data_IF_698321610705
#
_entry.id   IF_698321610705
#
_cell.length_a   1.000
_cell.length_b   1.000
_cell.length_c   1.000
_cell.angle_alpha   90.00
_cell.angle_beta   90.00
_cell.angle_gamma   90.00
#
_symmetry.space_group_name_H-M   'P 1'
#
loop_
_entity.id
_entity.type
_entity.pdbx_description
1 polymer ?
#
# COMPACT_ATOMS: atom_id res chain seq x y z
N UNK A 1 -44.49 29.72 -21.99
CA UNK A 1 -44.39 28.74 -22.39
C UNK A 1 -42.55 28.49 -23.66
N UNK A 2 -42.51 29.38 -23.97
CA UNK A 2 -40.76 28.96 -24.38
C UNK A 2 -40.08 29.47 -23.61
N UNK A 3 -39.79 29.62 -22.53
CA UNK A 3 -38.66 29.65 -21.87
C UNK A 3 -38.33 28.27 -21.04
N UNK A 4 -39.51 27.89 -20.93
CA UNK A 4 -39.64 26.23 -20.41
C UNK A 4 -39.43 25.11 -21.13
N UNK A 5 -39.31 25.63 -22.25
CA UNK A 5 -38.79 24.47 -23.43
C UNK A 5 -37.21 24.87 -23.79
N UNK A 6 -36.83 26.13 -23.94
CA UNK A 6 -35.11 26.02 -23.85
C UNK A 6 -34.79 25.53 -23.36
N UNK A 7 -34.76 25.39 -21.62
CA UNK A 7 -34.26 24.70 -20.78
C UNK A 7 -34.53 22.85 -21.06
N UNK A 8 -34.99 22.61 -21.31
CA UNK A 8 -35.47 21.00 -21.37
C UNK A 8 -34.70 21.30 -22.55
N UNK A 9 -34.89 21.70 -23.93
CA UNK A 9 -33.47 21.37 -25.12
C UNK A 9 -32.24 21.32 -24.42
N UNK A 10 -31.57 22.00 -23.46
CA UNK A 10 -30.02 22.24 -23.19
C UNK A 10 -29.94 20.75 -22.13
N UNK A 11 -30.87 20.45 -21.46
CA UNK A 11 -30.93 18.77 -20.64
C UNK A 11 -30.14 17.64 -21.41
N UNK A 12 -31.52 17.94 -22.80
CA UNK A 12 -31.18 16.70 -24.08
C UNK A 12 -30.09 16.62 -24.70
N UNK A 13 -29.76 17.74 -25.51
CA UNK A 13 -28.54 17.67 -26.15
C UNK A 13 -27.18 17.49 -25.04
N UNK A 14 -27.17 17.46 -23.54
CA UNK A 14 -26.25 16.71 -22.75
C UNK A 14 -26.28 15.57 -22.43
N UNK A 15 -27.29 14.50 -23.09
CA UNK A 15 -27.50 13.42 -22.10
C UNK A 15 -26.94 12.49 -24.27
N UNK A 16 -27.19 12.96 -25.16
CA UNK A 16 -26.93 12.67 -26.25
C UNK A 16 -25.46 12.07 -26.45
N UNK A 17 -24.34 12.46 -25.69
CA UNK A 17 -22.81 12.03 -25.99
C UNK A 17 -22.94 10.92 -24.97
N UNK A 18 -23.87 10.28 -24.85
CA UNK A 18 -23.93 8.68 -24.01
C UNK A 18 -24.84 7.92 -24.60
N UNK A 19 -24.41 7.53 -25.76
CA UNK A 19 -25.02 6.79 -26.05
C UNK A 19 -25.20 4.91 -25.48
N UNK A 20 -25.94 3.72 -25.79
CA UNK A 20 -25.43 2.78 -25.23
C UNK A 20 -25.08 2.22 -26.32
N UNK A 21 -23.59 1.51 -25.29
CA UNK A 21 -22.86 0.54 -25.98
C UNK A 21 -23.48 -0.57 -25.33
N UNK A 22 -23.83 -1.64 -26.35
CA UNK A 22 -24.58 -3.23 -25.84
C UNK A 22 -23.68 -3.71 -25.52
N UNK A 23 -23.66 -5.14 -24.87
CA UNK A 23 -22.84 -6.03 -24.69
C UNK A 23 -21.91 -6.67 -25.81
N UNK A 24 -20.38 -6.83 -26.08
CA UNK A 24 -20.37 -8.07 -27.12
C UNK A 24 -19.65 -8.48 -25.73
N UNK A 25 -19.62 -9.67 -25.22
CA UNK A 25 -19.30 -10.56 -24.71
C UNK A 25 -18.36 -11.34 -26.24
N UNK A 26 -17.33 -10.83 -25.75
CA UNK A 26 -15.56 -11.80 -26.17
C UNK A 26 -14.93 -11.97 -25.14
N UNK A 27 -14.98 -12.77 -24.56
CA UNK A 27 -13.87 -13.71 -23.48
C UNK A 27 -12.53 -13.70 -24.75
N UNK A 28 -11.70 -13.50 -24.56
CA UNK A 28 -10.26 -13.71 -24.81
C UNK A 28 -9.36 -13.99 -23.96
N UNK A 29 -8.59 -14.67 -23.26
CA UNK A 29 -8.07 -14.69 -21.84
C UNK A 29 -6.52 -14.39 -22.17
N UNK A 30 -6.12 -13.54 -22.13
CA UNK A 30 -4.71 -12.61 -21.88
C UNK A 30 -3.64 -13.45 -21.15
N UNK A 31 -3.46 -15.30 -21.56
CA UNK A 31 -1.93 -15.33 -20.72
C UNK A 31 -1.19 -14.34 -20.56
N UNK A 32 -0.56 -14.36 -19.61
CA UNK A 32 0.66 -13.54 -19.53
C UNK A 32 1.76 -13.95 -20.27
N UNK A 33 1.87 -13.67 -21.41
CA UNK A 33 3.33 -14.16 -22.06
C UNK A 33 4.25 -12.96 -21.78
N UNK A 34 4.85 -13.12 -21.36
CA UNK A 34 5.94 -12.50 -20.76
C UNK A 34 7.16 -12.82 -21.84
N UNK A 35 7.74 -11.64 -22.71
CA UNK A 35 9.03 -12.02 -23.61
C UNK A 35 9.72 -10.68 -23.39
N UNK A 36 10.92 -10.87 -22.82
CA UNK A 36 11.75 -9.58 -22.20
C UNK A 36 12.51 -8.61 -22.98
N UNK A 37 11.78 -7.60 -22.84
CA UNK A 37 12.36 -6.35 -23.33
C UNK A 37 12.73 -5.48 -22.12
N UNK A 38 13.55 -5.29 -22.95
CA UNK A 38 14.98 -4.58 -22.17
C UNK A 38 14.88 -3.25 -21.09
N UNK A 39 14.36 -3.24 -20.31
CA UNK A 39 14.50 -2.21 -18.93
C UNK A 39 15.47 -2.94 -17.35
N UNK A 40 16.04 -3.80 -17.66
CA UNK A 40 16.11 -4.64 -16.47
C UNK A 40 17.37 -3.48 -15.46
N UNK A 41 17.10 -2.17 -15.41
CA UNK A 41 17.87 -1.54 -14.65
C UNK A 41 16.97 -0.35 -13.51
N UNK A 42 15.94 -0.80 -12.93
CA UNK A 42 15.47 -0.52 -11.89
C UNK A 42 14.58 -0.92 -10.62
N UNK A 43 14.92 -2.64 -10.40
CA UNK A 43 14.40 -3.52 -9.70
C UNK A 43 15.76 -4.03 -9.14
N UNK A 44 16.90 -3.47 -8.94
CA UNK A 44 17.83 -4.12 -8.20
C UNK A 44 17.62 -3.02 -6.59
N UNK A 45 17.69 -3.71 -5.86
CA UNK A 45 17.81 -3.37 -4.05
C UNK A 45 19.02 -2.99 -3.81
N UNK A 46 19.95 -2.36 -2.61
CA UNK A 46 20.66 -2.59 -2.14
C UNK A 46 21.15 -4.09 -1.86
N UNK A 47 22.37 -4.36 -1.92
CA UNK A 47 23.43 -5.25 -1.81
C UNK A 47 23.46 -5.96 -0.69
N UNK A 48 23.68 -4.93 0.62
CA UNK A 48 24.17 -4.87 1.91
C UNK A 48 23.34 -4.48 2.22
N UNK A 49 22.63 -5.34 3.81
CA UNK A 49 21.78 -5.15 5.16
C UNK A 49 22.76 -4.34 6.12
N UNK A 50 21.67 -3.79 6.82
CA UNK A 50 21.90 -3.04 7.89
C UNK A 50 21.85 -3.89 8.87
N UNK A 51 22.93 -3.56 10.06
CA UNK A 51 22.94 -4.72 11.29
C UNK A 51 21.95 -4.17 12.53
N UNK A 52 21.58 -3.15 12.84
CA UNK A 52 20.95 -2.53 13.67
C UNK A 52 19.42 -1.49 12.42
N UNK A 53 18.83 -1.47 13.97
CA UNK A 53 17.88 -0.54 13.11
C UNK A 53 18.08 0.84 12.68
N UNK A 54 19.18 1.04 13.31
CA UNK A 54 19.83 3.23 12.71
C UNK A 54 20.45 3.00 11.70
N UNK A 55 20.94 1.41 11.03
CA UNK A 55 22.01 1.52 9.92
C UNK A 55 21.30 0.21 9.09
N UNK A 56 20.09 0.01 8.89
CA UNK A 56 18.97 -0.39 7.84
C UNK A 56 19.19 0.15 6.59
N UNK A 57 19.34 -0.75 5.82
CA UNK A 57 19.63 -0.89 4.53
C UNK A 57 18.37 -0.13 3.51
N UNK A 58 18.15 0.94 2.45
CA UNK A 58 16.59 1.14 2.52
C UNK A 58 16.71 0.61 1.25
N UNK A 59 15.67 0.33 0.77
CA UNK A 59 14.94 0.02 -0.56
C UNK A 59 13.54 0.36 -0.56
N UNK A 60 12.99 0.65 -1.94
CA UNK A 60 11.84 0.53 -2.26
C UNK A 60 10.71 -0.77 -2.52
N UNK A 61 9.44 -0.21 -2.65
CA UNK A 61 8.53 -1.63 -2.76
C UNK A 61 8.93 -1.93 -4.63
N UNK A 62 8.44 -2.92 -4.39
CA UNK A 62 8.92 -3.44 -6.04
C UNK A 62 10.60 -3.97 -6.10
N UNK A 63 11.67 -3.44 -5.64
CA UNK A 63 12.90 -3.69 -5.53
C UNK A 63 13.40 -5.14 -4.66
N UNK A 64 14.33 -5.57 -4.86
CA UNK A 64 14.92 -6.74 -4.38
C UNK A 64 16.39 -6.38 -3.59
N UNK A 65 16.07 -6.42 -2.36
CA UNK A 65 17.64 -6.15 -2.09
C UNK A 65 18.03 -7.75 -1.35
N UNK A 66 19.25 -7.43 -1.45
CA UNK A 66 20.40 -8.93 -1.03
C UNK A 66 21.48 -8.38 0.00
N UNK A 67 21.69 -9.37 0.64
CA UNK A 67 22.97 -9.30 1.04
C UNK A 67 23.62 -10.60 1.60
N UNK A 68 24.92 -10.66 1.59
CA UNK A 68 25.57 -11.31 2.27
C UNK A 68 26.18 -11.81 4.04
N UNK A 69 25.89 -12.63 4.88
CA UNK A 69 26.05 -12.23 6.07
C UNK A 69 26.62 -13.82 6.77
N UNK A 70 26.71 -13.58 7.84
CA UNK A 70 26.81 -14.63 8.64
C UNK A 70 25.84 -15.37 10.07
N UNK A 71 25.62 -16.36 9.73
CA UNK A 71 24.60 -17.31 10.64
C UNK A 71 24.75 -16.80 12.26
N UNK A 72 23.93 -15.98 12.64
CA UNK A 72 24.00 -15.42 13.81
C UNK A 72 24.01 -14.04 14.26
N UNK A 73 24.26 -13.25 12.97
CA UNK A 73 23.84 -11.76 12.10
C UNK A 73 22.62 -11.43 12.47
N UNK A 74 21.94 -9.85 12.53
CA UNK A 74 21.08 -9.27 12.44
C UNK A 74 20.99 -8.59 11.42
N UNK A 75 20.08 -9.06 9.89
CA UNK A 75 19.78 -8.02 9.04
C UNK A 75 18.79 -7.36 9.26
N UNK A 76 19.12 -6.02 8.75
CA UNK A 76 18.03 -4.97 8.92
C UNK A 76 17.90 -3.99 7.13
N UNK A 77 16.49 -3.88 7.10
CA UNK A 77 16.03 -3.21 5.73
C UNK A 77 15.03 -2.35 6.10
N UNK A 78 15.05 -1.43 5.21
CA UNK A 78 13.98 -0.20 5.55
C UNK A 78 13.03 0.02 4.53
N UNK A 79 12.10 -0.18 4.26
CA UNK A 79 11.22 0.10 3.08
C UNK A 79 9.81 1.02 3.83
N UNK A 80 9.70 2.53 3.08
CA UNK A 80 8.30 2.98 2.94
C UNK A 80 6.84 2.31 3.16
N UNK A 81 5.59 2.40 3.68
CA UNK A 81 4.30 1.73 3.26
C UNK A 81 3.16 2.67 3.74
N UNK A 82 2.67 3.30 2.88
CA UNK A 82 1.54 4.53 3.32
C UNK A 82 0.14 3.59 3.22
N UNK A 83 -0.97 4.44 3.61
CA UNK A 83 -2.02 4.47 3.80
C UNK A 83 -2.73 3.61 2.60
N UNK A 84 -3.51 2.27 2.87
CA UNK A 84 -4.27 1.32 1.93
C UNK A 84 -3.24 0.27 1.52
N UNK A 85 -2.19 0.68 1.45
CA UNK A 85 -0.75 -0.14 1.35
C UNK A 85 -0.65 -2.02 1.88
N UNK A 86 -1.04 -2.79 1.22
CA UNK A 86 -1.03 -3.86 1.89
C UNK A 86 0.22 -4.73 1.62
N UNK A 87 1.35 -4.09 2.50
CA UNK A 87 3.09 -4.72 2.56
C UNK A 87 3.17 -6.25 2.34
N UNK A 88 3.67 -6.99 1.45
CA UNK A 88 4.14 -8.79 1.64
C UNK A 88 5.29 -8.37 1.63
N UNK A 89 6.54 -8.79 2.92
CA UNK A 89 7.56 -9.31 2.52
C UNK A 89 7.70 -10.37 2.78
N UNK A 90 8.45 -10.45 1.69
CA UNK A 90 9.22 -12.41 1.01
C UNK A 90 11.01 -12.02 1.31
N UNK A 91 10.94 -13.13 2.30
CA UNK A 91 13.13 -12.98 2.85
C UNK A 91 13.13 -15.16 2.16
N UNK A 92 14.31 -15.12 1.14
CA UNK A 92 14.69 -16.36 0.79
C UNK A 92 16.09 -16.00 1.27
N UNK A 93 16.37 -16.75 2.08
CA UNK A 93 17.75 -17.28 2.69
C UNK A 93 18.29 -18.58 1.73
N UNK A 94 19.80 -18.58 1.27
CA UNK A 94 19.95 -19.47 0.56
C UNK A 94 21.36 -20.23 1.98
N UNK A 95 21.80 -20.90 1.98
CA UNK A 95 22.08 -21.79 3.52
C UNK A 95 23.47 -22.15 2.54
N UNK A 96 24.70 -22.42 3.20
CA UNK A 96 25.97 -23.57 3.08
C UNK A 96 25.40 -24.21 2.84
N UNK A 97 26.57 -25.13 2.30
CA UNK A 97 26.61 -26.30 2.02
C UNK A 97 26.23 -27.18 3.11
N UNK A 98 25.17 -28.53 2.78
CA UNK A 98 25.20 -29.05 4.03
C UNK A 98 26.05 -29.97 4.65
N UNK A 99 26.97 -30.00 3.70
CA UNK A 99 28.23 -30.68 4.69
C UNK A 99 29.11 -30.24 5.53
N UNK A 100 29.01 -28.90 6.09
CA UNK A 100 28.86 -27.95 6.60
C UNK A 100 28.35 -27.54 7.84
N UNK A 101 26.88 -28.38 7.72
CA UNK A 101 25.99 -27.82 9.00
C UNK A 101 25.80 -29.24 9.98
N UNK A 102 25.64 -28.57 11.00
CA UNK A 102 25.46 -29.82 11.89
C UNK A 102 24.44 -30.27 12.71
N UNK A 103 22.81 -29.46 12.03
CA UNK A 103 22.13 -29.57 12.57
C UNK A 103 20.60 -28.93 11.80
N UNK A 104 19.89 -28.55 12.37
CA UNK A 104 18.13 -27.59 11.71
C UNK A 104 18.72 -26.39 12.14
N UNK A 105 18.40 -25.49 11.37
CA UNK A 105 18.28 -23.90 11.58
C UNK A 105 16.75 -23.81 11.46
N UNK A 106 16.59 -22.55 12.53
CA UNK A 106 15.38 -22.29 12.67
C UNK A 106 15.09 -20.70 12.56
N UNK A 107 14.88 -19.89 10.96
CA UNK A 107 14.81 -18.50 10.85
C UNK A 107 13.58 -17.90 10.99
N UNK A 108 13.55 -16.48 10.98
CA UNK A 108 12.81 -16.15 11.59
C UNK A 108 12.68 -14.71 10.87
N UNK A 109 11.76 -13.96 9.96
CA UNK A 109 11.41 -12.61 9.64
C UNK A 109 10.29 -11.63 10.31
N UNK A 110 11.08 -10.65 11.39
CA UNK A 110 9.98 -9.86 11.60
C UNK A 110 9.70 -8.77 11.26
N UNK A 111 8.86 -7.73 11.06
CA UNK A 111 8.84 -6.56 10.89
C UNK A 111 8.16 -5.88 11.81
N UNK A 112 8.98 -4.61 11.62
CA UNK A 112 8.64 -3.51 12.90
C UNK A 112 7.85 -2.06 12.05
N UNK A 113 7.46 -1.44 12.59
CA UNK A 113 7.23 -0.35 12.41
C UNK A 113 7.99 0.66 12.36
N UNK A 114 7.53 2.43 12.35
CA UNK A 114 8.32 2.98 12.79
C UNK A 114 8.63 3.24 14.31
N UNK A 115 7.48 3.09 15.46
CA UNK A 115 7.74 3.21 16.46
C UNK A 115 8.40 1.86 17.07
N UNK A 116 9.04 1.08 15.98
CA UNK A 116 9.73 -0.02 16.82
C UNK A 116 8.85 -1.10 17.51
N UNK A 117 7.67 -0.86 17.25
CA UNK A 117 6.93 -2.18 17.21
C UNK A 117 6.49 -2.82 16.53
N UNK A 118 6.49 -4.58 16.75
CA UNK A 118 6.14 -5.63 15.71
C UNK A 118 4.69 -5.90 15.42
N UNK A 119 4.49 -5.67 13.97
CA UNK A 119 3.28 -5.93 13.26
C UNK A 119 3.12 -7.67 13.24
N UNK A 120 2.51 -7.82 13.90
CA UNK A 120 1.83 -9.36 13.21
C UNK A 120 1.64 -9.68 11.82
N UNK A 121 2.12 -10.49 11.46
CA UNK A 121 1.80 -10.74 10.23
C UNK A 121 0.17 -11.71 9.53
N UNK A 122 -0.72 -10.99 9.20
CA UNK A 122 -2.38 -11.80 8.82
C UNK A 122 -1.88 -13.35 7.97
N UNK A 123 -1.04 -13.41 6.82
CA UNK A 123 -0.75 -14.62 6.89
C UNK A 123 0.86 -15.15 6.41
N UNK A 124 1.67 -15.80 5.95
CA UNK A 124 2.57 -16.29 5.51
C UNK A 124 3.55 -17.13 6.92
N UNK A 125 4.57 -17.34 6.41
CA UNK A 125 5.23 -18.23 7.49
C UNK A 125 6.34 -16.97 8.02
N UNK A 126 6.07 -16.74 9.04
CA UNK A 126 7.60 -15.93 9.76
C UNK A 126 8.46 -16.43 9.92
N UNK A 127 7.98 -17.83 10.60
CA UNK A 127 9.53 -18.40 11.03
C UNK A 127 9.54 -20.08 10.44
N UNK A 128 10.36 -20.62 10.16
CA UNK A 128 11.03 -21.82 9.85
C UNK A 128 11.74 -22.30 10.20
N UNK A 129 11.77 -23.92 9.97
CA UNK A 129 12.66 -24.55 10.63
C UNK A 129 13.27 -25.26 9.64
N UNK A 130 14.35 -25.30 8.86
CA UNK A 130 15.04 -25.70 8.06
C UNK A 130 16.06 -27.04 8.92
N UNK A 131 15.59 -28.22 7.88
CA UNK A 131 16.42 -29.38 8.34
C UNK A 131 18.10 -28.99 7.76
N UNK A 132 18.91 -30.13 8.06
CA UNK A 132 20.24 -30.14 7.99
C UNK A 132 20.48 -30.34 6.21
N UNK A 133 19.44 -30.83 5.40
CA UNK A 133 19.65 -30.53 4.31
C UNK A 133 19.23 -29.56 3.33
N UNK A 134 18.29 -28.50 3.69
CA UNK A 134 17.45 -27.89 3.10
C UNK A 134 18.53 -26.52 2.40
N UNK A 135 18.68 -26.88 1.35
CA UNK A 135 19.39 -25.32 1.07
C UNK A 135 18.93 -23.97 0.83
N UNK A 136 17.60 -23.78 0.81
CA UNK A 136 17.12 -22.61 1.04
C UNK A 136 15.93 -22.29 1.82
N UNK A 137 15.28 -21.53 2.32
CA UNK A 137 14.74 -21.07 3.76
C UNK A 137 13.78 -19.91 2.83
N UNK A 138 12.23 -20.01 2.70
CA UNK A 138 11.67 -19.17 2.19
C UNK A 138 10.59 -19.09 3.60
N UNK A 139 10.45 -17.35 3.76
CA UNK A 139 9.51 -17.02 4.91
C UNK A 139 8.94 -15.62 3.92
N UNK A 140 7.80 -15.53 4.33
CA UNK A 140 6.68 -14.65 3.73
C UNK A 140 6.07 -14.14 5.57
N UNK A 141 5.54 -12.66 4.98
CA UNK A 141 5.29 -11.95 5.86
C UNK A 141 4.16 -11.03 5.21
N UNK A 142 2.32 -11.06 5.01
CA UNK A 142 2.13 -10.30 4.74
C UNK A 142 1.10 -9.54 5.94
N UNK A 143 1.41 -8.12 5.74
CA UNK A 143 0.89 -6.86 7.03
C UNK A 143 -0.44 -7.32 6.62
N UNK A 144 -1.32 -6.25 7.80
CA UNK A 144 -2.12 -5.53 7.49
C UNK A 144 -2.63 -4.52 6.24
N UNK A 145 -3.61 -4.47 6.74
CA UNK A 145 -3.25 -3.26 5.54
C UNK A 145 -3.05 -2.08 6.43
N UNK A 146 -2.37 -0.74 5.86
CA UNK A 146 -1.64 0.51 6.57
C UNK A 146 -3.37 1.10 6.95
N UNK A 147 -3.48 1.58 7.84
CA UNK A 147 -4.19 2.44 8.36
C UNK A 147 -4.02 4.06 8.52
N UNK A 148 -5.11 5.01 8.06
CA UNK A 148 -4.40 6.25 8.32
C UNK A 148 -4.89 6.58 9.10
N UNK A 149 -5.35 6.34 10.17
CA UNK A 149 -5.39 6.16 11.67
C UNK A 149 -5.53 5.15 12.72
N UNK A 150 -5.04 4.97 14.40
CA UNK A 150 -5.63 3.81 14.85
C UNK A 150 -5.65 4.40 16.28
N UNK A 151 -6.24 3.43 16.93
CA UNK A 151 -6.61 4.32 18.67
C UNK A 151 -4.97 3.64 19.14
N UNK A 152 -4.60 4.54 20.15
CA UNK A 152 -3.79 4.34 21.25
C UNK A 152 -3.14 2.47 21.33
N UNK A 153 -4.38 2.13 21.94
CA UNK A 153 -3.78 0.51 22.16
C UNK A 153 -4.27 -0.73 21.04
N UNK A 154 -4.55 -0.07 19.68
CA UNK A 154 -4.36 -0.66 18.20
C UNK A 154 -2.88 -0.65 17.78
N UNK A 155 -2.74 -2.06 17.59
CA UNK A 155 -1.55 -2.48 16.78
C UNK A 155 -1.90 -2.20 15.84
N UNK A 156 -2.44 -1.90 14.95
CA UNK A 156 -2.67 -1.50 13.66
C UNK A 156 -1.40 -1.22 12.69
N UNK A 157 -0.97 -1.13 11.41
CA UNK A 157 -0.31 -0.75 10.93
C UNK A 157 -0.55 0.90 10.60
N UNK A 158 0.40 1.46 10.62
CA UNK A 158 0.29 3.34 10.47
C UNK A 158 1.39 3.24 9.36
N UNK A 159 1.14 4.77 8.49
CA UNK A 159 2.04 4.92 7.54
C UNK A 159 3.52 5.50 7.97
N UNK A 160 4.33 4.93 7.46
CA UNK A 160 5.24 5.42 7.85
C UNK A 160 6.81 4.22 7.35
N UNK A 161 8.15 4.20 8.16
CA UNK A 161 9.14 3.23 7.71
C UNK A 161 8.52 2.08 8.15
N UNK A 162 8.79 0.70 7.55
CA UNK A 162 8.81 -0.41 8.10
C UNK A 162 10.24 -1.04 8.04
N UNK A 163 10.37 -1.81 9.07
CA UNK A 163 11.89 -2.39 9.50
C UNK A 163 11.92 -4.22 9.16
N UNK A 164 12.63 -4.26 8.20
CA UNK A 164 12.43 -5.90 8.25
C UNK A 164 13.73 -6.41 9.24
N UNK A 165 13.45 -7.27 9.79
CA UNK A 165 14.28 -7.75 10.45
C UNK A 165 14.21 -9.41 10.21
N UNK A 166 15.65 -10.33 9.60
CA UNK A 166 15.57 -11.39 9.63
C UNK A 166 16.92 -11.82 10.01
N UNK A 167 16.99 -12.98 10.32
CA UNK A 167 18.03 -13.55 11.70
C UNK A 167 17.65 -15.27 11.57
N UNK A 168 18.40 -15.85 12.07
CA UNK A 168 18.17 -17.24 12.75
C UNK A 168 18.45 -17.14 13.90
N UNK A 169 17.16 -17.84 14.61
CA UNK A 169 16.62 -17.93 16.18
C UNK A 169 17.42 -18.82 16.82
N UNK A 170 17.39 -20.17 16.00
CA UNK A 170 17.84 -21.42 16.66
C UNK A 170 18.88 -22.10 15.65
N UNK A 171 20.23 -22.47 16.16
CA UNK A 171 21.10 -23.61 14.65
C UNK A 171 21.98 -24.04 16.29
N UNK A 172 22.66 -25.06 15.57
CA UNK A 172 23.76 -25.59 16.71
C UNK A 172 24.92 -24.82 16.62
N UNK A 173 25.49 -24.42 17.82
CA UNK A 173 26.90 -23.34 17.85
C UNK A 173 27.90 -23.49 16.86
N UNK A 174 28.36 -25.02 16.99
CA UNK A 174 28.85 -25.02 15.34
C UNK A 174 28.50 -24.25 14.27
N UNK A 175 27.59 -23.90 13.84
CA UNK A 175 27.06 -23.48 12.24
C UNK A 175 26.99 -22.04 12.70
N UNK A 176 27.37 -21.58 13.86
CA UNK A 176 27.80 -19.52 13.86
C UNK A 176 28.69 -19.29 13.38
N UNK A 177 28.70 -18.23 12.56
CA UNK A 177 29.24 -17.47 11.35
C UNK A 177 29.80 -18.15 10.29
N UNK A 178 28.79 -19.13 9.84
CA UNK A 178 28.50 -19.40 8.65
C UNK A 178 28.28 -18.58 7.49
N UNK A 179 28.51 -18.39 6.20
CA UNK A 179 27.95 -17.88 5.20
C UNK A 179 26.68 -18.12 5.27
N UNK A 180 26.21 -16.75 4.66
CA UNK A 180 25.18 -17.47 4.05
C UNK A 180 24.23 -16.14 3.10
N UNK A 181 23.65 -16.56 2.17
CA UNK A 181 23.08 -15.39 1.17
C UNK A 181 21.36 -14.79 1.62
N UNK A 182 21.18 -13.81 1.71
CA UNK A 182 19.88 -13.46 1.60
C UNK A 182 19.06 -12.42 0.58
N UNK A 183 18.15 -12.81 -0.06
CA UNK A 183 16.97 -11.74 -0.69
C UNK A 183 15.91 -11.42 -0.16
N UNK A 184 15.83 -10.33 0.26
CA UNK A 184 14.40 -10.15 0.40
C UNK A 184 13.33 -9.15 -0.50
N UNK A 185 12.64 -9.07 -0.79
CA UNK A 185 11.47 -8.05 -1.66
C UNK A 185 10.54 -7.93 -0.69
N UNK A 186 9.56 -6.39 -1.03
CA UNK A 186 8.91 -6.55 -0.62
C UNK A 186 7.66 -5.86 -1.85
N UNK A 187 6.79 -6.52 -1.82
CA UNK A 187 5.69 -5.93 -3.15
C UNK A 187 4.39 -5.82 -1.97
N UNK A 188 3.65 -4.52 -2.50
CA UNK A 188 2.21 -4.15 -2.02
C UNK A 188 0.73 -4.46 -2.98
N UNK A 189 0.05 -4.95 -2.03
CA UNK A 189 -1.17 -4.51 -3.27
C UNK A 189 -2.24 -3.47 -2.42
N UNK A 190 -2.63 -2.47 -3.41
CA UNK A 190 -3.48 -1.48 -2.56
C UNK A 190 -4.98 -2.03 -2.60
N UNK A 191 -5.36 -1.92 -1.16
CA UNK A 191 -6.85 -2.27 -0.91
C UNK A 191 -7.43 -1.67 -1.22
N UNK A 192 -7.58 0.02 -1.57
CA UNK A 192 -8.04 0.61 -2.12
C UNK A 192 -9.46 0.79 -1.16
N UNK A 193 -10.24 2.10 -1.77
CA UNK A 193 -10.96 2.39 -0.62
C UNK A 193 -12.34 1.60 -0.01
N UNK A 194 -12.28 0.63 0.13
CA UNK A 194 -12.78 -0.12 1.15
C UNK A 194 -12.29 -0.15 2.78
N UNK A 195 -11.10 0.45 2.67
CA UNK A 195 -10.74 0.72 4.24
C UNK A 195 -10.06 2.18 3.95
N UNK A 196 -10.35 2.87 3.25
CA UNK A 196 -10.18 4.26 3.26
C UNK A 196 -11.34 5.11 4.77
N UNK A 197 -10.10 5.62 4.89
CA UNK A 197 -10.49 6.00 6.64
C UNK A 197 -10.96 7.69 6.42
N UNK A 198 -11.65 8.27 6.94
CA UNK A 198 -11.36 9.66 6.90
C UNK A 198 -10.65 10.51 7.86
N UNK A 199 -9.94 9.44 8.74
CA UNK A 199 -8.42 9.72 9.47
C UNK A 199 -7.40 9.93 8.60
N UNK A 200 -6.63 10.83 9.67
CA UNK A 200 -4.66 11.06 9.04
C UNK A 200 -4.28 11.49 10.04
N UNK A 201 -2.92 10.26 10.08
CA UNK A 201 -2.49 10.73 11.19
C UNK A 201 -1.48 12.27 10.46
N UNK A 202 -0.79 13.12 11.72
CA UNK A 202 -0.51 14.38 11.65
C UNK A 202 0.98 14.48 11.14
N UNK A 203 1.40 13.06 10.88
CA UNK A 203 2.94 13.00 11.05
C UNK A 203 3.01 11.13 10.60
N UNK A 204 3.73 10.61 9.27
CA UNK A 204 3.97 9.71 9.42
C UNK A 204 5.13 9.11 10.35
N UNK A 205 4.92 7.90 10.61
CA UNK A 205 6.19 7.35 11.82
C UNK A 205 7.60 6.86 11.07
N UNK A 206 7.99 8.13 10.77
CA UNK A 206 9.25 7.68 9.98
C UNK A 206 10.55 8.15 11.51
N UNK A 207 11.76 7.95 11.86
CA UNK A 207 12.59 8.15 12.63
C UNK A 207 12.71 9.54 12.26
N UNK A 208 12.75 10.59 13.09
CA UNK A 208 12.50 12.19 13.07
C UNK A 208 10.72 13.00 12.27
N UNK A 209 10.51 12.58 12.64
CA UNK A 209 9.10 12.90 11.60
C UNK A 209 8.64 14.23 12.60
N UNK A 210 7.86 14.82 12.10
CA UNK A 210 7.18 15.93 12.83
C UNK A 210 5.69 16.37 12.20
N UNK A 211 4.47 16.93 13.02
CA UNK A 211 3.72 16.92 12.59
C UNK A 211 4.08 18.43 11.87
N UNK A 212 3.37 18.48 10.79
CA UNK A 212 3.35 19.57 9.84
C UNK A 212 3.54 20.82 10.53
N UNK A 213 3.09 21.27 11.48
CA UNK A 213 3.37 22.83 12.60
C UNK A 213 4.36 22.87 12.72
N UNK A 214 5.17 21.96 13.49
CA UNK A 214 6.62 21.66 13.95
C UNK A 214 7.76 21.30 12.71
N UNK A 215 7.63 20.79 11.79
CA UNK A 215 7.79 21.21 10.35
C UNK A 215 8.24 22.21 9.69
N UNK A 216 6.48 23.27 9.69
CA UNK A 216 6.97 24.40 9.57
C UNK A 216 7.76 25.44 10.41
N UNK A 217 7.84 25.36 11.55
CA UNK A 217 8.27 25.67 12.85
C UNK A 217 9.46 25.61 12.86
N UNK A 218 10.66 24.28 12.20
CA UNK A 218 11.72 24.65 11.95
C UNK A 218 12.37 24.83 10.91
N UNK A 219 11.57 24.53 10.01
CA UNK A 219 12.03 25.28 8.23
C UNK A 219 12.19 27.17 8.62
N UNK A 220 11.19 27.26 9.10
CA UNK A 220 11.55 28.79 10.09
C UNK A 220 12.14 29.33 10.84
N UNK A 221 13.16 28.62 11.27
CA UNK A 221 14.08 28.31 12.38
C UNK A 221 15.06 27.85 11.44
N UNK A 222 15.44 27.51 10.48
CA UNK A 222 16.59 27.36 9.69
C UNK A 222 17.03 25.70 10.02
N UNK A 223 16.53 24.76 11.09
CA UNK A 223 17.05 23.51 11.58
C UNK A 223 16.64 22.71 10.19
N UNK A 224 17.79 21.91 9.71
CA UNK A 224 17.64 21.08 8.60
C UNK A 224 16.89 19.57 9.19
N UNK A 225 15.56 19.27 8.67
CA UNK A 225 15.10 18.28 8.99
C UNK A 225 16.09 16.87 8.84
N UNK A 226 15.30 15.82 9.82
CA UNK A 226 16.30 14.79 9.88
C UNK A 226 16.01 14.13 8.57
N UNK A 227 17.50 13.27 8.30
CA UNK A 227 17.61 12.67 7.31
C UNK A 227 16.39 11.41 6.78
N UNK A 228 15.70 11.62 5.89
CA UNK A 228 14.24 11.24 5.43
C UNK A 228 14.39 9.88 5.15
N UNK A 229 13.55 8.37 5.52
CA UNK A 229 12.66 7.74 4.88
C UNK A 229 12.21 8.16 3.86
N UNK A 230 12.95 8.33 2.42
CA UNK A 230 12.24 9.07 1.28
C UNK A 230 10.94 8.82 1.03
N UNK A 231 9.93 9.69 1.03
CA UNK A 231 8.61 9.38 1.13
C UNK A 231 8.41 8.49 -0.13
N UNK A 232 7.74 7.78 -0.08
CA UNK A 232 6.86 7.49 -1.71
C UNK A 232 7.37 8.45 -2.67
N UNK A 233 7.23 8.11 -4.16
CA UNK A 233 7.27 8.91 -4.70
C UNK A 233 6.40 10.09 -5.20
N UNK A 234 4.88 9.95 -4.53
CA UNK A 234 3.98 10.74 -4.83
C UNK A 234 3.39 11.13 -3.67
N UNK A 235 4.37 11.40 -2.00
CA UNK A 235 4.31 11.95 -0.90
C UNK A 235 3.54 10.75 -0.03
N UNK A 236 3.62 11.25 1.49
CA UNK A 236 2.63 10.50 2.55
C UNK A 236 1.47 10.71 2.64
N UNK A 237 0.37 10.18 2.23
CA UNK A 237 -1.29 10.13 2.53
C UNK A 237 -1.48 10.67 1.02
N UNK A 238 -1.26 10.71 -0.35
CA UNK A 238 -0.92 11.36 -1.36
C UNK A 238 -2.54 10.63 -1.65
N UNK A 239 -3.66 11.31 -1.45
CA UNK A 239 -5.19 11.35 -2.06
C UNK A 239 -6.21 11.95 -1.63
N UNK A 240 -6.43 12.94 -1.69
CA UNK A 240 -7.80 13.35 -1.70
C UNK A 240 -9.24 12.95 -2.18
N UNK A 241 -8.21 12.35 -3.40
CA UNK A 241 -9.02 11.98 -4.47
C UNK A 241 -9.38 9.66 -3.93
N UNK A 242 -10.32 9.84 -3.78
CA UNK A 242 -10.67 8.05 -3.52
C UNK A 242 -12.38 7.63 -4.12
N UNK A 243 -12.60 6.57 -4.23
CA UNK A 243 -13.38 5.84 -4.54
C UNK A 243 -14.90 6.53 -4.28
N UNK A 244 -14.66 6.35 -3.08
CA UNK A 244 -15.62 7.67 -2.59
C UNK A 244 -16.29 8.74 -2.81
N UNK A 245 -15.36 9.56 -3.63
CA UNK A 245 -15.71 10.76 -4.29
C UNK A 245 -16.43 9.96 -5.93
N UNK A 246 -15.89 8.98 -6.49
CA UNK A 246 -16.99 8.32 -7.36
C UNK A 246 -18.31 8.22 -7.06
N UNK A 247 -18.42 7.08 -5.79
CA UNK A 247 -19.75 6.81 -5.20
C UNK A 247 -20.13 8.09 -4.71
N UNK A 248 -19.98 9.40 -4.29
CA UNK A 248 -20.72 10.74 -4.12
C UNK A 248 -21.04 10.91 -5.08
N UNK A 249 -20.14 11.41 -6.08
CA UNK A 249 -21.00 11.95 -7.09
C UNK A 249 -21.69 11.33 -8.15
N UNK A 250 -21.22 9.77 -8.20
CA UNK A 250 -22.52 9.09 -8.75
C UNK A 250 -24.05 9.06 -8.00
N UNK A 251 -24.13 9.23 -6.28
CA UNK A 251 -25.54 9.07 -5.79
C UNK A 251 -25.76 10.61 -6.00
N UNK A 252 -24.74 11.66 -5.34
CA UNK A 252 -25.58 12.84 -6.17
C UNK A 252 -26.33 13.49 -7.45
N UNK A 253 -25.51 12.67 -8.55
CA UNK A 253 -26.50 12.61 -9.73
C UNK A 253 -27.35 11.77 -10.32
N UNK A 254 -27.96 11.08 -9.33
CA UNK A 254 -29.09 9.62 -9.12
C UNK A 254 -29.93 10.72 -8.08
N UNK A 255 -29.63 11.18 -7.06
CA UNK A 255 -30.39 11.93 -6.19
C UNK A 255 -30.86 12.79 -7.42
N UNK A 256 -30.59 14.14 -8.06
CA UNK A 256 -30.78 14.86 -8.84
C UNK A 256 -31.74 14.84 -10.08
N UNK A 257 -31.40 13.39 -10.29
CA UNK A 257 -32.09 12.78 -11.42
C UNK A 257 -33.32 12.65 -10.68
N UNK A 258 -33.64 11.74 -9.68
CA UNK A 258 -34.61 11.99 -8.97
C UNK A 258 -35.76 13.04 -8.70
N UNK A 259 -34.53 14.41 -7.96
CA UNK A 259 -35.53 15.47 -7.99
C UNK A 259 -36.20 15.56 -8.52
N UNK A 260 -35.40 15.99 -10.33
CA UNK A 260 -35.58 16.51 -11.34
C UNK A 260 -37.19 15.95 -11.80
N UNK A 261 -37.25 14.42 -11.93
CA UNK A 261 -38.01 13.54 -12.24
C UNK A 261 -39.06 13.84 -11.19
N UNK A 262 -39.31 13.58 -9.67
CA UNK A 262 -40.08 14.13 -8.73
C UNK A 262 -41.13 15.19 -9.25
N UNK A 263 -39.82 16.31 -9.35
CA UNK A 263 -40.64 17.93 -9.99
C UNK A 263 -41.55 17.67 -11.04
N UNK A 264 -40.87 17.03 -12.55
CA UNK A 264 -41.98 17.15 -13.36
C UNK A 264 -42.93 16.07 -13.28
N UNK A 265 -42.95 15.32 -12.27
CA UNK A 265 -43.97 14.57 -12.08
C UNK A 265 -45.21 14.87 -11.31
N UNK A 266 -44.66 15.91 -10.79
CA UNK A 266 -45.93 16.51 -9.57
C UNK A 266 -46.09 17.97 -9.66
N UNK A 267 -45.73 18.84 -11.09
CA UNK A 267 -45.93 20.01 -11.73
C UNK A 267 -47.26 19.62 -12.23
N UNK A 268 -47.97 18.79 -11.93
CA UNK A 268 -49.32 18.44 -12.61
C UNK A 268 -50.00 19.68 -13.64
N UNK A 269 -50.24 19.68 -14.91
CA UNK A 269 -50.45 20.36 -15.80
C UNK A 269 -51.42 21.49 -15.05
N UNK A 270 -51.80 23.22 -14.95
CA UNK A 270 -53.09 23.67 -15.04
C UNK A 270 -53.85 23.59 -15.79
N UNK A 271 -55.14 23.69 -15.20
CA UNK A 271 -56.28 23.15 -15.86
C UNK A 271 -56.88 24.15 -16.87
N UNK A 272 -56.69 23.39 -18.14
CA UNK A 272 -56.91 24.45 -19.24
C UNK A 272 -58.14 25.60 -19.13
N UNK A 273 -59.43 25.57 -18.41
CA UNK A 273 -60.53 25.61 -18.54
C UNK A 273 -60.73 26.98 -17.23
N UNK A 274 -60.55 28.08 -17.59
CA UNK A 274 -61.25 28.44 -17.01
C UNK A 274 -62.31 29.73 -18.16
N UNK A 275 -63.27 29.62 -18.49
CA UNK A 275 -64.18 29.83 -19.13
C UNK A 275 -63.86 31.36 -18.84
N UNK A 276 -64.20 32.43 -20.45
CA UNK A 276 -64.07 33.75 -20.30
C UNK A 276 -65.04 34.34 -19.47
N UNK A 277 -65.60 34.81 -18.80
CA UNK A 277 -66.44 35.71 -17.62
C UNK A 277 -66.80 36.82 -18.99
N UNK A 278 -68.05 36.73 -19.55
CA UNK A 278 -68.70 37.78 -20.17
C UNK A 278 -68.87 38.94 -19.52
#
# INVERSE_FOLDING_TARGET
MRTVRALAAAALAGAALLGPASPAALADSPSPSTSPGEDSRSTAGPTEAGTTFRTAARFLQGQQATAQAATGDYLYWVFPADTGQRPTVDATVTLPDAALRHGPATWRVDVYDGLRRRQPCMYGTQSRAAAKETATVRLTCVLRPVRASADAWSDDPLPGSYYVRLTAVSLPDEDLGQPFTARLGVTTLDKGGAYATDGALAAPLVPGAKTADLAEADEKAGRPSAVEAAAPEDGWSSGWWSDRWLWTAAGGILAALAGIGGYVLTRGGRPSRIPPTA
#
